data_IF_724752707284
#
_entry.id   IF_724752707284
#
_cell.length_a   1.000
_cell.length_b   1.000
_cell.length_c   1.000
_cell.angle_alpha   90.00
_cell.angle_beta   90.00
_cell.angle_gamma   90.00
#
_symmetry.space_group_name_H-M   'P 1'
#
loop_
_entity.id
_entity.type
_entity.pdbx_description
1 polymer ?
#
# COMPACT_ATOMS: atom_id res chain seq x y z
N UNK A 1 3.41 11.63 11.88
CA UNK A 1 2.76 11.28 10.63
C UNK A 1 3.68 10.61 10.04
N UNK A 2 3.89 9.60 9.10
CA UNK A 2 4.95 8.88 8.48
C UNK A 2 4.86 9.65 6.99
N UNK A 3 6.41 9.31 6.70
CA UNK A 3 6.61 9.95 5.27
C UNK A 3 6.24 8.60 4.62
N UNK A 4 4.98 8.86 3.39
CA UNK A 4 5.33 7.67 2.48
C UNK A 4 5.46 7.70 1.35
N UNK A 5 6.13 6.65 1.26
CA UNK A 5 7.43 6.56 -0.02
C UNK A 5 6.74 5.80 -1.22
N UNK A 6 6.62 5.84 -2.26
CA UNK A 6 6.25 5.01 -3.17
C UNK A 6 7.74 3.99 -4.41
N UNK A 7 7.05 2.84 -4.62
CA UNK A 7 8.36 2.38 -5.51
C UNK A 7 7.93 2.76 -7.19
N UNK A 8 8.64 2.71 -7.79
CA UNK A 8 8.56 3.53 -8.57
C UNK A 8 7.22 2.72 -9.96
N UNK A 9 7.29 1.34 -9.79
CA UNK A 9 6.23 0.83 -10.69
C UNK A 9 4.71 1.09 -9.42
N UNK A 10 4.67 0.79 -8.45
CA UNK A 10 3.42 1.33 -7.67
C UNK A 10 3.51 2.99 -8.27
N UNK A 11 4.36 3.68 -8.06
CA UNK A 11 3.84 5.55 -8.21
C UNK A 11 3.50 5.38 -10.01
N UNK A 12 4.01 4.37 -10.82
CA UNK A 12 3.34 4.25 -12.39
C UNK A 12 1.89 3.63 -12.40
N UNK A 13 1.39 2.92 -11.29
CA UNK A 13 0.11 2.50 -10.99
C UNK A 13 -0.83 3.29 -10.64
N UNK A 14 -0.49 4.33 -9.91
CA UNK A 14 -1.11 6.02 -8.94
C UNK A 14 -1.29 6.52 -10.23
N UNK A 15 -0.20 6.90 -11.03
CA UNK A 15 -0.50 7.95 -11.73
C UNK A 15 -1.24 7.46 -13.42
N UNK A 16 -1.41 6.27 -13.93
CA UNK A 16 -2.06 5.96 -14.64
C UNK A 16 -3.71 5.45 -14.53
N UNK A 17 -3.79 5.54 -12.74
CA UNK A 17 -5.13 5.36 -12.38
C UNK A 17 -6.29 6.19 -12.88
N UNK A 18 -7.27 5.47 -13.29
CA UNK A 18 -9.13 6.11 -13.53
C UNK A 18 -9.06 6.94 -12.26
N UNK A 19 -9.71 8.08 -12.45
CA UNK A 19 -10.65 8.72 -11.32
C UNK A 19 -10.96 8.54 -10.00
N UNK A 20 -11.62 7.40 -10.26
CA UNK A 20 -12.25 6.78 -8.82
C UNK A 20 -10.89 5.84 -8.48
N UNK A 21 -10.16 5.12 -8.80
CA UNK A 21 -9.48 4.48 -8.14
C UNK A 21 -8.19 5.50 -7.78
N UNK A 22 -7.76 6.54 -8.70
CA UNK A 22 -7.11 7.32 -7.82
C UNK A 22 -7.29 8.22 -6.42
N UNK A 23 -8.62 8.55 -6.66
CA UNK A 23 -9.11 8.78 -5.02
C UNK A 23 -8.70 7.69 -3.77
N UNK A 24 -9.46 6.42 -3.99
CA UNK A 24 -9.45 5.61 -3.04
C UNK A 24 -7.68 5.16 -2.87
N UNK A 25 -6.80 5.54 -3.89
CA UNK A 25 -5.31 5.18 -3.62
C UNK A 25 -5.29 6.58 -2.61
N UNK A 26 -5.47 7.64 -3.22
CA UNK A 26 -4.82 8.55 -1.93
C UNK A 26 -5.40 8.35 -0.55
N UNK A 27 -6.61 8.40 -0.65
CA UNK A 27 -7.14 8.00 0.40
C UNK A 27 -6.68 7.27 1.74
N UNK A 28 -5.61 6.13 0.70
CA UNK A 28 -5.09 5.10 1.34
C UNK A 28 -4.00 5.04 1.68
N UNK A 29 -3.47 6.06 1.42
CA UNK A 29 -1.85 7.23 1.65
C UNK A 29 -2.21 7.98 2.86
N UNK A 30 -3.31 8.87 2.72
CA UNK A 30 -3.59 9.47 3.41
C UNK A 30 -3.61 8.80 4.63
N UNK A 31 -4.26 7.43 5.04
CA UNK A 31 -4.47 6.68 6.05
C UNK A 31 -2.80 6.31 6.57
N UNK A 32 -2.23 5.89 5.70
CA UNK A 32 -0.72 5.36 5.96
C UNK A 32 0.03 6.83 6.53
N UNK A 33 -0.18 7.69 6.08
CA UNK A 33 0.88 8.69 7.01
C UNK A 33 0.17 8.88 8.17
N UNK A 34 -0.84 8.63 8.61
CA UNK A 34 -1.81 8.71 10.15
C UNK A 34 -1.02 7.69 10.55
N UNK A 35 -1.79 6.47 10.34
CA UNK A 35 -1.35 4.94 10.77
C UNK A 35 -1.43 3.69 10.05
N UNK A 36 -0.22 3.35 10.03
CA UNK A 36 -0.25 2.17 9.16
C UNK A 36 -0.27 1.00 9.32
N UNK A 37 -0.66 1.03 10.66
CA UNK A 37 -0.86 -0.36 11.12
C UNK A 37 -2.44 -0.52 11.96
N UNK A 38 -3.13 0.38 11.84
CA UNK A 38 -4.33 0.25 12.31
C UNK A 38 -5.93 0.75 11.34
N UNK A 39 -6.36 -0.11 10.76
CA UNK A 39 -7.36 0.25 9.83
C UNK A 39 -7.77 -1.50 9.75
N UNK A 40 -9.34 -0.87 9.36
CA UNK A 40 -10.14 -2.46 8.92
C UNK A 40 -9.75 -3.13 7.47
N UNK A 41 -9.07 -2.40 6.37
CA UNK A 41 -8.63 -2.89 5.64
C UNK A 41 -6.79 -3.66 5.21
N UNK A 42 -6.58 -3.00 6.73
CA UNK A 42 -4.94 -3.47 6.98
C UNK A 42 -4.75 -4.99 7.24
N UNK A 43 -4.19 -5.70 6.57
CA UNK A 43 -3.74 -6.80 7.56
C UNK A 43 -1.84 -6.81 7.14
N UNK A 44 -1.50 -7.32 8.59
CA UNK A 44 -0.27 -7.71 8.25
C UNK A 44 0.03 -9.49 7.47
N UNK A 45 0.69 -9.25 6.40
CA UNK A 45 1.34 -10.80 5.93
C UNK A 45 2.22 -11.00 6.56
N UNK A 46 2.30 -12.58 6.33
CA UNK A 46 2.49 -13.76 7.28
C UNK A 46 3.34 -14.72 6.52
N UNK A 47 4.61 -15.64 6.81
CA UNK A 47 5.71 -16.13 6.37
C UNK A 47 6.47 -16.08 5.53
N UNK A 48 7.07 -15.79 3.97
CA UNK A 48 8.21 -15.08 3.40
C UNK A 48 7.38 -13.60 2.78
N UNK A 49 6.51 -13.23 3.53
CA UNK A 49 5.95 -11.71 3.55
C UNK A 49 5.91 -10.93 4.93
N UNK A 50 6.62 -11.65 5.83
CA UNK A 50 6.74 -11.14 7.19
C UNK A 50 7.44 -9.55 7.46
N UNK A 51 6.56 -8.70 8.26
CA UNK A 51 6.87 -7.70 8.37
C UNK A 51 6.24 -6.60 7.09
N UNK A 52 5.96 -6.84 6.11
CA UNK A 52 5.04 -6.48 5.47
C UNK A 52 3.62 -6.28 5.60
N UNK A 53 2.39 -5.46 5.13
CA UNK A 53 1.06 -5.39 5.44
C UNK A 53 0.49 -5.00 4.37
N UNK A 54 -0.58 -5.73 4.11
CA UNK A 54 -1.55 -5.33 2.96
C UNK A 54 -2.47 -4.53 3.30
N UNK A 55 -2.77 -3.67 2.24
CA UNK A 55 -4.38 -2.72 2.56
C UNK A 55 -5.14 -3.07 1.27
N UNK A 56 -6.59 -3.23 1.52
CA UNK A 56 -7.98 -3.70 0.89
C UNK A 56 -8.18 -2.35 0.08
N UNK A 57 -8.42 -2.08 -1.04
CA UNK A 57 -8.88 -0.60 -1.68
C UNK A 57 -9.49 -1.59 -2.64
N UNK A 58 -10.99 -2.44 -2.71
CA UNK A 58 -11.97 -3.06 -3.33
C UNK A 58 -10.82 -3.90 -3.53
N UNK A 59 -11.09 -4.01 -5.39
CA UNK A 59 -10.09 -5.08 -5.84
C UNK A 59 -8.65 -4.64 -5.81
N UNK A 60 -8.17 -3.73 -5.59
CA UNK A 60 -6.51 -3.01 -5.78
C UNK A 60 -6.35 -3.55 -4.04
N UNK A 61 -4.71 -4.03 -4.20
CA UNK A 61 -4.25 -4.14 -3.11
C UNK A 61 -2.65 -3.42 -2.68
N UNK A 62 -2.53 -2.92 -1.71
CA UNK A 62 -1.62 -1.70 -1.74
C UNK A 62 -0.64 -2.83 -0.63
N UNK A 63 0.09 -3.13 -0.89
CA UNK A 63 1.34 -4.10 0.31
C UNK A 63 2.90 -3.12 0.04
N UNK A 64 2.62 -2.90 1.50
CA UNK A 64 3.79 -1.48 2.32
C UNK A 64 4.87 -2.18 3.30
N UNK A 65 5.77 -1.73 3.89
CA UNK A 65 6.24 -1.60 4.94
C UNK A 65 6.27 -0.28 5.55
N UNK A 66 7.20 -0.74 6.88
CA UNK A 66 6.85 -0.02 8.07
C UNK A 66 8.26 0.69 8.48
N UNK A 67 8.70 1.39 8.34
CA UNK A 67 10.33 1.84 8.93
C UNK A 67 10.21 3.14 10.40
N UNK A 68 10.03 2.26 11.00
CA UNK A 68 9.64 3.16 12.89
C UNK A 68 10.87 3.86 13.04
N UNK A 69 11.95 3.58 12.62
CA UNK A 69 13.35 4.43 12.63
C UNK A 69 13.00 5.43 12.06
N UNK A 70 12.79 5.84 11.24
CA UNK A 70 12.47 6.89 10.41
C UNK A 70 11.30 7.22 9.76
N UNK A 71 10.42 6.86 10.57
CA UNK A 71 8.94 7.10 10.84
C UNK A 71 8.19 7.10 9.24
N UNK A 72 8.96 6.26 8.35
CA UNK A 72 8.73 5.73 6.79
C UNK A 72 7.48 4.72 6.61
N UNK A 73 6.92 4.78 5.52
CA UNK A 73 6.13 3.59 4.90
C UNK A 73 6.47 3.91 3.58
N UNK A 74 6.72 2.34 3.11
CA UNK A 74 7.31 2.13 1.83
C UNK A 74 6.41 1.15 1.30
N UNK A 75 5.53 1.88 0.01
CA UNK A 75 5.11 1.21 -0.66
C UNK A 75 5.35 0.60 -2.01
N UNK A 76 5.29 -0.90 -1.74
CA UNK A 76 6.19 -1.64 -2.78
C UNK A 76 5.78 -2.19 -3.88
N UNK A 77 3.91 -2.50 -4.28
CA UNK A 77 3.55 -2.43 -4.76
C UNK A 77 1.70 -1.99 -4.71
N UNK A 78 1.29 -1.50 -5.73
CA UNK A 78 -0.52 -1.56 -5.95
C UNK A 78 -0.74 -2.16 -7.15
N UNK A 79 -1.39 -3.66 -6.85
CA UNK A 79 -1.40 -4.18 -7.69
C UNK A 79 -3.24 -4.71 -7.74
N UNK A 80 -3.55 -5.17 -8.76
CA UNK A 80 -5.22 -5.67 -8.99
C UNK A 80 -5.04 -7.31 -8.12
N UNK A 81 -6.61 -7.58 -7.84
CA UNK A 81 -6.56 -8.82 -7.28
C UNK A 81 -6.01 -9.85 -7.99
N UNK A 82 -6.38 -10.12 -9.24
CA UNK A 82 -6.02 -10.80 -10.09
C UNK A 82 -4.59 -11.29 -10.81
N UNK A 83 -3.99 -10.03 -10.56
CA UNK A 83 -2.54 -10.20 -10.72
C UNK A 83 -2.72 -11.31 -9.79
N UNK A 84 -2.17 -12.62 -9.96
CA UNK A 84 -1.13 -13.56 -9.41
C UNK A 84 0.02 -13.04 -9.15
N UNK A 85 0.85 -12.77 -7.91
CA UNK A 85 1.87 -12.30 -8.08
C UNK A 85 3.38 -13.18 -9.27
N UNK A 86 3.79 -12.52 -10.25
CA UNK A 86 4.72 -13.29 -11.12
C UNK A 86 5.80 -13.07 -9.90
N UNK A 87 6.68 -14.45 -10.20
CA UNK A 87 7.93 -14.14 -9.41
C UNK A 87 8.97 -13.77 -9.84
#
# INVERSE_FOLDING_TARGET
MYEVLLHPDAQMVYANADKALAKKISRCLEQLEQNPQMHPNIKALKGDFAGYYRYRIGDYRVIYSIEHTLVQVFVVAIAHRSEAYEP
#
